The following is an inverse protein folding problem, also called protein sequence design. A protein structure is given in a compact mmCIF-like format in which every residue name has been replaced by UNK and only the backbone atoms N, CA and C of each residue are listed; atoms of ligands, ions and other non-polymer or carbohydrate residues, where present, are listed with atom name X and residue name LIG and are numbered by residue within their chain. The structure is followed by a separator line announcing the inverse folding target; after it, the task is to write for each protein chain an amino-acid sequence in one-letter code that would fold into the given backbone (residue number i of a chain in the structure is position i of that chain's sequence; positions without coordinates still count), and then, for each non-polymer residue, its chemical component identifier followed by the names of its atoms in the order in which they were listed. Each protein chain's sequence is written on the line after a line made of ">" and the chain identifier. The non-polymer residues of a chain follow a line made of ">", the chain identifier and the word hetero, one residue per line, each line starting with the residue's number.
data_IF_516679790667
#
_entry.id   IF_516679790667
#
_cell.length_a   1.000
_cell.length_b   1.000
_cell.length_c   1.000
_cell.angle_alpha   90.00
_cell.angle_beta   90.00
_cell.angle_gamma   90.00
#
_symmetry.space_group_name_H-M   'P 1'
#
loop_
_entity.id
_entity.type
_entity.pdbx_description
1 polymer ?
#
# COMPACT_ATOMS: atom_id res chain seq x y z
N UNK A 1 -21.79 32.84 27.01
CA UNK A 1 -23.17 32.31 26.18
C UNK A 1 -22.43 32.25 24.59
N UNK A 2 -22.67 31.28 23.54
CA UNK A 2 -21.97 31.10 22.33
C UNK A 2 -20.69 29.97 22.91
N UNK A 3 -21.64 28.56 23.15
CA UNK A 3 -20.88 27.20 22.08
C UNK A 3 -21.59 27.24 21.39
N UNK A 4 -22.01 27.49 20.49
CA UNK A 4 -22.85 26.75 18.76
C UNK A 4 -21.96 25.96 18.62
N UNK A 5 -22.48 24.41 18.64
CA UNK A 5 -21.67 23.27 18.02
C UNK A 5 -21.86 23.27 16.65
N UNK A 6 -20.04 23.97 16.11
CA UNK A 6 -19.64 24.66 14.84
C UNK A 6 -19.02 23.13 14.42
N UNK A 7 -20.29 22.48 13.51
CA UNK A 7 -20.13 21.68 12.99
C UNK A 7 -18.93 21.91 11.59
N UNK A 8 -17.56 21.32 12.08
CA UNK A 8 -16.84 20.93 10.85
C UNK A 8 -16.80 21.00 9.24
N UNK A 9 -16.66 21.93 8.63
CA UNK A 9 -16.73 21.13 7.32
C UNK A 9 -15.45 20.96 6.91
N UNK A 10 -15.34 20.27 5.01
CA UNK A 10 -14.97 20.04 4.34
C UNK A 10 -13.67 21.18 3.70
N UNK A 11 -14.71 22.28 3.31
CA UNK A 11 -14.35 23.56 3.03
C UNK A 11 -13.59 24.57 4.22
N UNK A 12 -13.97 24.42 5.40
CA UNK A 12 -12.83 24.97 6.65
C UNK A 12 -11.32 24.69 7.00
N UNK A 13 -11.28 23.04 6.66
CA UNK A 13 -10.16 22.08 6.58
C UNK A 13 -9.58 22.81 5.59
N UNK A 14 -9.95 22.56 4.02
CA UNK A 14 -9.38 23.08 3.13
C UNK A 14 -8.63 24.58 3.09
N UNK A 15 -9.65 25.49 3.41
CA UNK A 15 -9.01 26.65 3.67
C UNK A 15 -7.92 26.99 4.75
N UNK A 16 -8.43 25.85 6.04
CA UNK A 16 -7.41 25.95 6.85
C UNK A 16 -5.67 24.99 6.68
N UNK A 17 -5.52 24.59 5.53
CA UNK A 17 -4.47 23.69 5.13
C UNK A 17 -4.02 24.67 4.21
N UNK A 18 -4.70 25.73 2.83
CA UNK A 18 -4.27 26.46 2.24
C UNK A 18 -2.88 27.41 2.87
N UNK A 19 -1.66 26.94 2.23
CA UNK A 19 -0.43 28.04 1.76
C UNK A 19 0.43 27.35 2.94
N UNK A 20 0.17 26.06 3.58
CA UNK A 20 1.06 25.69 4.61
C UNK A 20 1.98 24.06 4.38
N UNK A 21 2.91 24.12 4.95
CA UNK A 21 3.79 23.12 4.98
C UNK A 21 3.29 21.71 5.57
N UNK A 22 3.58 20.69 4.83
CA UNK A 22 3.27 19.31 4.96
C UNK A 22 3.08 18.76 6.54
N UNK A 23 3.79 19.37 7.32
CA UNK A 23 3.99 18.54 8.60
C UNK A 23 3.29 19.90 9.50
N UNK A 24 2.94 21.62 9.42
CA UNK A 24 2.07 22.12 10.03
C UNK A 24 0.57 21.32 9.23
N UNK A 25 0.60 21.45 8.37
CA UNK A 25 -0.83 20.39 7.88
C UNK A 25 -1.01 19.24 8.78
N UNK A 26 -0.36 18.13 9.26
CA UNK A 26 -0.15 17.06 9.40
C UNK A 26 -0.76 17.44 11.18
N UNK A 27 -0.13 18.64 11.73
CA UNK A 27 -0.75 19.48 12.74
C UNK A 27 -2.17 19.13 13.03
N UNK A 28 -2.62 20.57 11.82
CA UNK A 28 -4.17 20.79 12.15
C UNK A 28 -4.38 19.85 11.68
N UNK A 29 -4.81 18.49 10.94
CA UNK A 29 -5.68 17.37 10.71
C UNK A 29 -5.72 16.73 11.59
N UNK A 30 -4.55 16.49 12.38
CA UNK A 30 -4.86 15.79 13.70
C UNK A 30 -5.24 16.47 15.05
N UNK A 31 -5.78 17.68 15.08
CA UNK A 31 -6.73 18.44 15.95
C UNK A 31 -7.93 18.27 15.21
N UNK A 32 -8.02 18.30 14.14
CA UNK A 32 -9.21 18.48 13.17
C UNK A 32 -9.71 16.94 13.54
N UNK A 33 -9.12 15.69 13.40
CA UNK A 33 -9.73 14.65 13.47
C UNK A 33 -10.21 14.35 14.40
N UNK A 34 -9.80 14.66 15.89
CA UNK A 34 -9.97 14.78 17.17
C UNK A 34 -11.25 15.88 17.32
N UNK A 35 -11.59 16.28 16.34
CA UNK A 35 -12.78 17.41 16.89
C UNK A 35 -13.82 16.75 15.69
N UNK A 36 -13.69 16.25 15.27
CA UNK A 36 -14.92 15.64 14.01
C UNK A 36 -15.88 14.87 14.54
N UNK A 37 -16.92 15.00 14.29
CA UNK A 37 -18.44 14.67 15.20
C UNK A 37 -18.96 13.66 14.38
N UNK A 38 -19.02 13.64 13.22
CA UNK A 38 -19.03 12.57 12.12
C UNK A 38 -18.61 11.76 11.18
N UNK A 39 -18.70 11.09 10.40
CA UNK A 39 -17.45 9.85 9.75
C UNK A 39 -17.42 10.28 8.74
N UNK A 40 -17.65 11.20 7.52
CA UNK A 40 -17.16 11.53 6.92
C UNK A 40 -15.96 12.81 6.55
N UNK A 41 -16.40 13.52 7.81
CA UNK A 41 -15.50 14.73 8.35
C UNK A 41 -13.84 13.80 8.35
N UNK A 42 -14.40 13.00 9.66
CA UNK A 42 -13.47 11.99 10.02
C UNK A 42 -12.56 11.07 8.93
N UNK A 43 -13.41 10.19 7.96
CA UNK A 43 -12.95 9.71 6.44
C UNK A 43 -12.27 10.75 5.57
N UNK A 44 -12.35 11.68 5.27
CA UNK A 44 -11.92 13.11 4.91
C UNK A 44 -10.34 13.16 5.47
N UNK A 45 -11.06 13.47 6.78
CA UNK A 45 -9.22 14.38 7.85
C UNK A 45 -8.34 12.97 7.36
N UNK A 46 -8.87 11.86 7.84
CA UNK A 46 -7.91 10.33 7.63
C UNK A 46 -7.02 10.06 6.07
N UNK A 47 -8.07 10.45 5.04
CA UNK A 47 -7.65 10.32 3.68
C UNK A 47 -6.36 11.06 3.26
N UNK A 48 -6.67 12.98 3.71
CA UNK A 48 -5.39 14.08 3.55
C UNK A 48 -4.43 13.68 4.19
N UNK A 49 -4.54 12.81 6.07
CA UNK A 49 -3.20 12.53 6.96
C UNK A 49 -2.49 11.30 5.84
N UNK A 50 -3.63 10.48 5.08
CA UNK A 50 -2.47 9.06 4.66
C UNK A 50 -1.88 9.60 3.65
N UNK A 51 -2.56 10.48 2.75
CA UNK A 51 -1.85 11.26 1.37
C UNK A 51 -0.87 11.96 1.80
N UNK A 52 -0.59 13.03 2.69
CA UNK A 52 0.55 13.89 3.24
C UNK A 52 1.32 13.07 3.61
N UNK A 53 1.15 11.90 4.62
CA UNK A 53 2.19 10.90 5.14
C UNK A 53 3.09 10.08 4.35
N UNK A 54 2.66 9.40 3.29
CA UNK A 54 2.69 8.62 2.61
C UNK A 54 4.26 10.09 1.48
N UNK A 55 3.79 11.01 0.77
CA UNK A 55 4.61 11.60 0.38
C UNK A 55 5.60 12.08 0.80
N UNK A 56 5.72 12.29 1.94
CA UNK A 56 6.76 12.45 3.03
C UNK A 56 7.41 11.17 3.53
N UNK A 57 6.93 10.14 2.97
CA UNK A 57 7.59 9.10 3.36
C UNK A 57 7.45 8.41 4.91
N UNK A 58 6.30 8.60 5.22
CA UNK A 58 5.63 8.49 6.70
C UNK A 58 4.89 7.05 6.84
N UNK A 59 5.27 6.46 5.64
CA UNK A 59 4.22 5.65 5.39
C UNK A 59 3.69 4.56 6.56
N UNK A 60 4.52 4.32 7.88
CA UNK A 60 3.71 3.50 8.89
C UNK A 60 2.67 4.76 9.42
N UNK A 61 2.64 5.78 9.62
CA UNK A 61 1.27 6.67 9.75
C UNK A 61 0.66 7.07 8.73
N UNK A 62 0.59 6.62 7.53
CA UNK A 62 -0.14 6.87 6.42
C UNK A 62 -1.03 5.33 5.85
N UNK A 63 -0.28 3.98 6.18
CA UNK A 63 -1.39 2.91 6.99
C UNK A 63 -2.20 2.80 7.76
N UNK A 64 -1.39 3.57 9.61
CA UNK A 64 -2.98 3.85 10.15
C UNK A 64 -3.74 4.77 9.91
N UNK A 65 -3.68 5.65 9.06
CA UNK A 65 -4.90 6.22 8.70
C UNK A 65 -5.45 5.75 7.47
N UNK A 66 -5.44 5.46 6.48
CA UNK A 66 -5.66 4.25 5.41
C UNK A 66 -6.40 3.06 5.89
N UNK A 67 -6.24 2.66 7.04
CA UNK A 67 -6.78 1.60 7.81
C UNK A 67 -7.72 1.72 8.47
N UNK A 68 -7.40 3.13 9.06
CA UNK A 68 -8.95 4.09 9.97
C UNK A 68 -9.94 4.30 9.07
N UNK A 69 -9.31 4.83 7.84
CA UNK A 69 -10.52 4.98 7.00
C UNK A 69 -11.24 4.27 6.22
N UNK A 70 -10.43 3.14 5.70
CA UNK A 70 -10.96 1.55 5.65
C UNK A 70 -12.13 1.30 6.38
N UNK A 71 -11.46 0.99 8.08
CA UNK A 71 -12.41 0.50 9.12
C UNK A 71 -13.74 1.43 9.20
N UNK A 72 -13.64 2.88 9.19
CA UNK A 72 -15.31 3.86 9.05
C UNK A 72 -15.99 3.73 7.82
N UNK A 73 -15.54 3.30 6.57
CA UNK A 73 -16.10 3.26 5.22
C UNK A 73 -17.49 2.97 5.41
N UNK A 74 -18.64 3.18 4.88
CA UNK A 74 -19.88 2.64 4.45
C UNK A 74 -19.77 1.75 3.88
N UNK A 75 -19.52 2.17 2.62
CA UNK A 75 -19.17 1.51 1.26
C UNK A 75 -18.74 0.02 1.14
N UNK A 76 -18.99 -0.68 0.89
CA UNK A 76 -17.90 -2.13 0.44
C UNK A 76 -16.82 -1.73 -0.39
N UNK A 77 -17.26 -0.98 -1.74
CA UNK A 77 -16.18 -0.17 -3.11
C UNK A 77 -15.09 0.70 -1.96
N UNK A 78 -15.49 1.37 -0.94
CA UNK A 78 -14.69 2.72 -0.03
C UNK A 78 -13.37 1.27 0.82
N UNK A 79 -14.00 0.35 1.42
CA UNK A 79 -13.34 0.04 1.94
C UNK A 79 -12.22 -1.32 1.30
N UNK A 80 -12.61 -1.71 -0.15
CA UNK A 80 -12.03 -2.38 -0.84
C UNK A 80 -11.08 -1.88 -0.90
N UNK A 81 -11.18 -0.45 -1.66
CA UNK A 81 -9.89 0.50 -2.04
C UNK A 81 -9.14 0.91 -1.17
N UNK A 82 -9.31 0.91 0.34
CA UNK A 82 -8.82 1.52 1.04
C UNK A 82 -7.85 0.56 1.38
N UNK A 83 -8.30 -1.05 1.51
CA UNK A 83 -7.72 -1.89 2.48
C UNK A 83 -6.69 -2.59 1.23
N UNK A 84 -6.82 -2.24 -0.47
CA UNK A 84 -5.83 -2.55 -1.58
C UNK A 84 -4.46 -1.47 -0.82
N UNK A 85 -4.98 -0.30 -1.08
CA UNK A 85 -3.92 0.69 -0.44
C UNK A 85 -2.99 1.12 0.77
N UNK A 86 -3.65 0.11 1.77
CA UNK A 86 -3.00 -0.16 2.92
C UNK A 86 -1.73 -1.39 2.75
N UNK A 87 -2.15 -2.36 2.10
CA UNK A 87 -1.65 -3.28 1.19
C UNK A 87 -0.51 -2.70 0.68
N UNK A 88 -0.79 -2.25 -0.37
CA UNK A 88 0.38 -0.94 -1.17
C UNK A 88 1.16 -0.92 -0.39
N UNK A 89 1.16 0.21 0.78
CA UNK A 89 2.01 0.58 1.56
C UNK A 89 2.53 -0.49 2.43
N UNK A 90 1.95 -1.77 2.86
CA UNK A 90 2.76 -2.49 3.43
C UNK A 90 3.73 -3.20 2.53
N UNK A 91 3.46 -3.27 1.29
CA UNK A 91 4.94 -4.13 0.13
C UNK A 91 5.68 -3.13 0.17
N UNK A 92 5.45 -1.96 0.24
CA UNK A 92 6.70 -1.12 0.19
C UNK A 92 7.45 -0.95 1.63
N UNK A 93 7.12 -1.02 2.51
CA UNK A 93 8.14 -1.28 4.18
C UNK A 93 8.48 -2.49 4.20
N UNK A 94 8.03 -3.77 2.93
CA UNK A 94 8.76 -4.93 2.80
C UNK A 94 8.12 -5.91 4.03
N UNK A 95 7.16 -5.65 4.50
CA UNK A 95 5.95 -5.89 5.46
C UNK A 95 5.05 -6.87 4.85
N UNK A 96 5.43 -7.96 4.72
CA UNK A 96 4.58 -8.84 3.73
C UNK A 96 3.21 -9.40 4.31
N UNK A 97 3.66 -10.25 5.15
CA UNK A 97 2.65 -10.25 6.62
C UNK A 97 1.24 -9.63 7.28
N UNK A 98 2.14 -8.21 6.89
CA UNK A 98 1.17 -7.29 7.10
C UNK A 98 -0.03 -6.80 5.88
N UNK A 99 1.03 -6.62 4.90
CA UNK A 99 0.25 -6.57 3.59
C UNK A 99 -0.72 -7.34 2.81
N UNK A 100 -0.67 -9.14 3.50
CA UNK A 100 -1.80 -10.01 2.93
C UNK A 100 -2.49 -10.11 4.05
N UNK A 101 -2.49 -9.71 5.44
CA UNK A 101 -4.10 -9.15 6.26
C UNK A 101 -4.27 -7.88 5.61
N UNK A 102 -3.87 -7.19 5.13
CA UNK A 102 -4.66 -6.07 4.63
C UNK A 102 -5.17 -6.53 3.21
N UNK A 103 -4.68 -7.31 2.55
CA UNK A 103 -5.21 -8.12 1.21
C UNK A 103 -6.68 -8.94 1.66
N UNK A 104 -6.53 -9.57 2.86
CA UNK A 104 -7.45 -10.48 3.25
C UNK A 104 -8.76 -9.56 3.31
N UNK A 105 -8.27 -8.54 4.39
CA UNK A 105 -9.62 -7.87 4.77
C UNK A 105 -10.33 -7.14 3.45
N UNK A 106 -9.51 -6.28 2.63
CA UNK A 106 -10.20 -5.92 1.08
C UNK A 106 -10.61 -7.35 0.02
N UNK A 107 -10.54 -8.27 0.18
CA UNK A 107 -10.68 -9.56 -0.73
C UNK A 107 -12.33 -10.01 0.26
N UNK A 108 -11.90 -9.96 1.70
CA UNK A 108 -13.43 -10.56 2.01
C UNK A 108 -14.75 -9.81 1.68
N UNK A 109 -14.51 -8.35 1.79
CA UNK A 109 -15.48 -7.38 0.61
C UNK A 109 -15.88 -7.66 -0.62
N UNK A 110 -15.11 -8.17 -1.02
CA UNK A 110 -15.15 -8.18 -2.98
C UNK A 110 -16.49 -9.69 -2.94
N UNK A 111 -17.02 -9.31 -3.93
CA UNK A 111 -17.94 -10.17 -4.86
C UNK A 111 -17.17 -10.95 -5.44
N UNK A 112 -17.73 -12.01 -6.14
CA UNK A 112 -16.86 -13.14 -7.15
C UNK A 112 -15.97 -12.54 -7.98
N UNK A 113 -16.21 -12.03 -8.40
CA UNK A 113 -16.05 -10.84 -9.59
C UNK A 113 -14.53 -10.13 -9.70
N UNK A 114 -14.86 -9.00 -8.31
CA UNK A 114 -14.15 -8.40 -8.16
C UNK A 114 -13.12 -9.13 -6.99
N UNK A 115 -13.06 -10.24 -6.48
CA UNK A 115 -12.05 -10.98 -5.67
C UNK A 115 -11.25 -11.80 -6.70
N UNK A 116 -11.41 -12.02 -8.11
CA UNK A 116 -10.88 -12.27 -9.14
C UNK A 116 -9.81 -11.29 -9.71
N UNK A 117 -10.04 -9.63 -10.01
CA UNK A 117 -9.94 -8.94 -10.14
C UNK A 117 -8.73 -8.14 -8.43
N UNK A 118 -8.95 -8.42 -7.93
CA UNK A 118 -8.44 -8.25 -6.30
C UNK A 118 -6.90 -9.05 -6.40
N UNK A 119 -7.26 -10.22 -6.52
CA UNK A 119 -6.17 -11.25 -6.71
C UNK A 119 -5.10 -10.81 -7.41
N UNK A 120 -5.53 -10.80 -9.18
CA UNK A 120 -4.38 -10.24 -9.74
C UNK A 120 -3.54 -8.71 -9.13
N UNK A 121 -4.69 -8.08 -9.12
CA UNK A 121 -4.30 -6.56 -8.48
C UNK A 121 -3.00 -6.79 -7.42
N UNK A 122 -3.09 -7.63 -6.09
CA UNK A 122 -2.33 -8.18 -5.19
C UNK A 122 -0.93 -8.52 -5.72
N UNK A 123 -1.31 -8.96 -6.88
CA UNK A 123 -0.09 -10.01 -7.30
C UNK A 123 1.05 -8.85 -8.52
N UNK A 124 0.22 -8.04 -8.69
CA UNK A 124 0.48 -7.15 -10.02
C UNK A 124 1.41 -6.04 -8.58
N UNK A 125 0.71 -5.66 -7.65
CA UNK A 125 1.31 -5.08 -6.68
C UNK A 125 2.95 -4.95 -6.40
N UNK A 126 3.27 -6.62 -6.15
CA UNK A 126 4.93 -6.91 -6.24
C UNK A 126 5.36 -6.42 -7.23
N UNK A 127 5.26 -7.17 -8.32
CA UNK A 127 5.78 -6.66 -9.33
C UNK A 127 6.19 -5.25 -9.54
N UNK A 128 4.94 -4.17 -9.81
CA UNK A 128 5.11 -3.05 -10.10
C UNK A 128 6.20 -2.27 -9.01
N UNK A 129 5.99 -2.71 -7.41
CA UNK A 129 7.09 -2.30 -6.37
C UNK A 129 8.16 -2.82 -6.13
N UNK A 130 8.16 -3.99 -6.70
CA UNK A 130 10.00 -4.41 -6.82
C UNK A 130 10.37 -3.40 -8.33
N UNK A 131 9.83 -3.23 -9.38
CA UNK A 131 10.55 -2.42 -10.45
C UNK A 131 10.79 -1.34 -9.66
N UNK A 132 10.12 -0.78 -8.96
CA UNK A 132 10.14 0.75 -8.64
C UNK A 132 11.78 0.59 -7.80
N UNK A 133 11.49 -0.45 -6.84
CA UNK A 133 12.82 -0.01 -6.11
C UNK A 133 13.95 -0.93 -6.74
N UNK A 134 14.25 -1.44 -8.12
CA UNK A 134 15.35 -2.06 -8.92
C UNK A 134 15.45 -0.23 -9.71
N UNK A 135 14.60 0.40 -10.40
CA UNK A 135 14.83 1.76 -10.86
C UNK A 135 15.57 2.88 -9.70
N UNK A 136 15.15 2.40 -9.01
CA UNK A 136 16.02 3.84 -7.66
C UNK A 136 16.73 2.60 -7.00
N UNK A 137 17.98 1.61 -7.89
CA UNK A 137 19.36 1.41 -7.35
C UNK A 137 18.95 0.54 -6.32
N UNK A 138 17.90 0.50 -5.75
CA UNK A 138 17.34 -0.93 -4.26
C UNK A 138 17.43 -1.77 -4.66
N UNK A 139 18.55 -2.40 -5.28
CA UNK A 139 18.41 -3.94 -5.91
C UNK A 139 17.77 -4.92 -4.63
N UNK A 140 18.61 -4.71 -3.47
CA UNK A 140 18.35 -5.72 -2.28
C UNK A 140 16.84 -5.82 -1.75
N UNK A 141 16.08 -4.63 -1.90
CA UNK A 141 15.02 -4.53 -1.65
C UNK A 141 13.74 -5.52 -3.02
N UNK A 142 14.43 -4.83 -4.19
CA UNK A 142 13.64 -5.27 -5.44
C UNK A 142 13.67 -7.08 -5.17
N UNK A 143 14.93 -7.78 -5.00
CA UNK A 143 14.90 -8.79 -5.18
C UNK A 143 14.00 -9.54 -4.10
N UNK A 144 14.21 -9.01 -2.48
CA UNK A 144 13.07 -9.46 -1.43
C UNK A 144 11.88 -9.12 -2.37
N UNK A 145 11.00 -8.17 -2.76
CA UNK A 145 10.02 -8.21 -3.38
C UNK A 145 9.62 -9.19 -4.49
N UNK A 146 10.45 -9.61 -5.54
CA UNK A 146 10.26 -10.29 -6.13
C UNK A 146 10.29 -11.58 -5.79
N UNK A 147 10.96 -12.32 -5.03
CA UNK A 147 11.20 -13.03 -4.01
C UNK A 147 9.55 -13.76 -3.67
N UNK A 148 8.91 -12.35 -2.65
CA UNK A 148 7.67 -12.69 -2.39
C UNK A 148 6.70 -12.55 -3.84
N UNK A 149 6.92 -12.27 -4.63
CA UNK A 149 6.09 -12.64 -5.62
C UNK A 149 5.87 -14.01 -6.47
N UNK A 150 7.14 -14.00 -6.70
CA UNK A 150 7.27 -15.53 -6.59
C UNK A 150 6.10 -16.65 -6.15
N UNK A 151 6.15 -16.58 -4.60
CA UNK A 151 5.47 -17.47 -3.91
C UNK A 151 3.62 -17.33 -4.04
N UNK A 152 3.22 -15.60 -4.30
CA UNK A 152 2.31 -15.43 -4.55
C UNK A 152 1.13 -15.12 -5.88
N UNK A 153 2.51 -15.91 -6.92
CA UNK A 153 2.26 -15.68 -8.01
C UNK A 153 2.92 -16.43 -9.10
N UNK A 154 2.20 -17.63 -8.68
CA UNK A 154 2.17 -19.22 -10.39
C UNK A 154 2.23 -18.82 -11.20
N UNK A 155 1.58 -17.68 -11.34
CA UNK A 155 0.92 -17.87 -12.81
C UNK A 155 2.06 -16.97 -14.00
N UNK A 156 3.19 -15.89 -13.09
CA UNK A 156 4.31 -15.33 -13.82
C UNK A 156 5.35 -15.97 -13.15
N UNK A 157 5.47 -16.96 -13.06
CA UNK A 157 6.90 -17.67 -12.35
C UNK A 157 8.07 -17.46 -13.09
N UNK A 158 7.94 -17.93 -14.39
CA UNK A 158 9.04 -17.74 -15.78
C UNK A 158 9.72 -16.49 -15.24
N UNK A 159 9.01 -15.31 -15.48
CA UNK A 159 9.05 -14.01 -15.94
C UNK A 159 9.52 -13.16 -14.63
N UNK A 160 9.40 -14.23 -13.55
CA UNK A 160 9.72 -13.51 -11.93
C UNK A 160 11.04 -13.94 -11.84
N UNK A 161 11.05 -15.34 -12.27
CA UNK A 161 12.43 -16.39 -11.70
C UNK A 161 13.83 -15.34 -12.79
N UNK A 162 13.44 -15.00 -14.11
CA UNK A 162 14.51 -14.59 -14.99
C UNK A 162 14.52 -13.26 -14.32
N UNK A 163 13.99 -12.31 -13.98
CA UNK A 163 14.49 -11.02 -13.18
C UNK A 163 14.89 -11.65 -12.03
N UNK A 164 15.02 -12.34 -11.06
CA UNK A 164 15.61 -12.78 -9.99
C UNK A 164 17.34 -12.71 -10.56
N UNK A 165 17.21 -14.23 -11.69
CA UNK A 165 18.46 -14.42 -11.68
C UNK A 165 19.30 -12.97 -12.59
N UNK A 166 19.19 -12.33 -13.19
CA UNK A 166 19.25 -11.24 -13.79
C UNK A 166 19.57 -10.25 -12.66
N UNK A 167 19.10 -9.94 -11.85
CA UNK A 167 19.58 -9.54 -10.64
C UNK A 167 20.04 -10.09 -9.72
N UNK A 168 20.68 -11.16 -9.53
CA UNK A 168 21.53 -12.05 -8.47
C UNK A 168 22.78 -11.97 -9.12
N UNK A 169 22.54 -12.01 -10.43
CA UNK A 169 24.02 -11.97 -11.48
C UNK A 169 24.50 -10.69 -11.54
N UNK A 170 23.88 -9.80 -11.71
CA UNK A 170 24.67 -7.88 -11.34
C UNK A 170 25.10 -7.65 -9.91
N UNK A 171 24.82 -8.39 -8.86
CA UNK A 171 24.97 -8.68 -7.61
C UNK A 171 26.38 -10.01 -7.12
N UNK A 172 26.52 -10.26 -8.19
CA UNK A 172 27.14 -11.60 -7.98
C UNK A 172 26.97 -12.76 -7.22
N UNK A 173 25.56 -12.61 -7.05
CA UNK A 173 25.27 -13.96 -6.33
C UNK A 173 24.56 -15.28 -7.39
N UNK A 174 25.74 -15.65 -7.60
CA UNK A 174 26.22 -16.75 -8.56
C UNK A 174 25.28 -17.78 -8.25
N UNK A 175 25.25 -18.11 -6.92
CA UNK A 175 24.49 -19.60 -6.60
C UNK A 175 23.03 -18.99 -6.74
N UNK A 176 22.53 -18.03 -5.87
CA UNK A 176 21.16 -17.77 -5.78
C UNK A 176 20.63 -17.52 -7.38
N UNK A 177 21.21 -17.06 -8.66
CA UNK A 177 21.00 -16.93 -10.25
C UNK A 177 21.28 -18.56 -10.27
N UNK A 178 21.52 -19.47 -10.37
CA UNK A 178 21.79 -20.98 -10.29
C UNK A 178 20.82 -21.72 -9.81
N UNK A 179 20.42 -21.73 -8.57
CA UNK A 179 19.05 -22.01 -7.78
C UNK A 179 17.82 -21.90 -8.52
N UNK A 180 18.19 -20.47 -8.76
CA UNK A 180 16.78 -20.14 -10.19
C UNK A 180 16.74 -20.72 -11.30
N UNK A 181 17.75 -20.67 -12.12
CA UNK A 181 18.07 -21.00 -13.07
C UNK A 181 17.47 -22.94 -13.78
N UNK A 182 18.09 -23.49 -12.57
CA UNK A 182 17.95 -24.92 -12.18
C UNK A 182 16.44 -25.36 -11.81
N UNK A 183 15.46 -24.34 -10.88
CA UNK A 183 14.09 -24.27 -10.80
C UNK A 183 13.50 -24.58 -12.36
N UNK A 184 13.71 -23.07 -13.34
CA UNK A 184 13.19 -23.07 -13.88
C UNK A 184 13.22 -24.41 -15.04
N UNK A 185 14.18 -24.74 -15.18
CA UNK A 185 14.72 -26.13 -16.19
C UNK A 185 14.30 -27.44 -15.64
N UNK A 186 13.87 -27.41 -14.40
CA UNK A 186 13.13 -28.96 -13.85
C UNK A 186 11.11 -27.99 -13.82
N UNK A 187 11.09 -27.19 -14.37
CA UNK A 187 9.45 -26.83 -14.07
C UNK A 187 9.00 -26.61 -15.62
N UNK A 188 10.07 -27.04 -16.65
CA UNK A 188 9.82 -27.30 -17.95
C UNK A 188 9.98 -28.57 -18.13
N UNK A 189 10.43 -29.55 -17.88
CA UNK A 189 9.49 -30.81 -18.01
C UNK A 189 8.43 -31.35 -17.62
#
# INVERSE_FOLDING_TARGET
>A
MFNENHHLSKSEIESALQGKDDFVKINYLRRFLERADNLEIKKFVLLNLANISEGRNLLKDAVKYIASAGDISVTYREKIEYFMKECELWIKMHEFDMAEKAFKKAFFYGNSQEKIELDNKYKELFWMTAGIEEKKGRARHAIKIYERALIVNKGRGIEISEKLISLYEKFGMVKEAEYYREKLELGRE
#
